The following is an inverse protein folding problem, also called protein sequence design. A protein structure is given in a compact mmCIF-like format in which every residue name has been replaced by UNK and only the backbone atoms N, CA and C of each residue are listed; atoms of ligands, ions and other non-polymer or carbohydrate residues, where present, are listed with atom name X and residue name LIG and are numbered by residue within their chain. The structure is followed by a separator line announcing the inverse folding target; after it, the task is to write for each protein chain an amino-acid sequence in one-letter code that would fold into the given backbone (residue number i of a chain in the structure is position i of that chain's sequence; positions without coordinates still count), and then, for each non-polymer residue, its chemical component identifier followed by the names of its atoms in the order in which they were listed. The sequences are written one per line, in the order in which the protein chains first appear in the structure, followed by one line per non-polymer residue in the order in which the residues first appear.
data_IF_361465459610
#
_entry.id   IF_361465459610
#
_cell.length_a   1.000
_cell.length_b   1.000
_cell.length_c   1.000
_cell.angle_alpha   90.00
_cell.angle_beta   90.00
_cell.angle_gamma   90.00
#
_symmetry.space_group_name_H-M   'P 1'
#
loop_
_entity.id
_entity.type
_entity.pdbx_description
1 polymer ?
#
# COMPACT_ATOMS: atom_id res chain seq x y z
N UNK A 1 -4.59 18.14 1.05
CA UNK A 1 -6.15 18.38 0.27
C UNK A 1 -7.15 18.80 1.43
N UNK A 2 -7.46 18.35 2.41
CA UNK A 2 -8.32 19.09 3.33
C UNK A 2 -8.20 20.13 3.93
N UNK A 3 -6.90 20.12 4.17
CA UNK A 3 -5.55 21.25 4.84
C UNK A 3 -5.54 22.28 4.12
N UNK A 4 -5.75 22.73 2.36
CA UNK A 4 -5.70 23.63 1.24
C UNK A 4 -6.83 24.27 1.14
N UNK A 5 -7.69 23.31 1.77
CA UNK A 5 -9.57 24.11 1.22
C UNK A 5 -10.17 24.56 2.79
N UNK A 6 -9.92 24.01 3.73
CA UNK A 6 -10.53 24.17 4.71
C UNK A 6 -9.42 25.11 5.90
N UNK A 7 -10.37 26.01 6.99
CA UNK A 7 -9.21 26.71 8.15
C UNK A 7 -8.44 25.64 8.85
N UNK A 8 -7.35 26.10 9.57
CA UNK A 8 -6.70 25.07 10.47
C UNK A 8 -7.56 24.07 11.13
N UNK A 9 -8.39 25.00 11.94
CA UNK A 9 -8.93 24.83 13.36
C UNK A 9 -10.31 23.60 13.15
N UNK A 10 -11.26 23.47 11.77
CA UNK A 10 -11.79 22.90 11.42
C UNK A 10 -11.46 21.52 10.74
N UNK A 11 -10.13 21.38 10.13
CA UNK A 11 -9.13 20.12 9.24
C UNK A 11 -9.28 19.37 10.28
N UNK A 12 -9.13 18.73 11.83
CA UNK A 12 -9.13 17.67 12.83
C UNK A 12 -10.73 17.01 12.12
N UNK A 13 -11.58 17.91 12.60
CA UNK A 13 -12.76 17.32 12.81
C UNK A 13 -13.24 16.97 11.27
N UNK A 14 -12.93 17.62 10.35
CA UNK A 14 -13.55 17.22 8.93
C UNK A 14 -12.97 16.07 8.67
N UNK A 15 -11.19 15.93 8.72
CA UNK A 15 -10.83 14.61 8.24
C UNK A 15 -11.27 13.38 9.31
N UNK A 16 -12.26 13.27 10.83
CA UNK A 16 -12.79 12.34 11.56
C UNK A 16 -13.89 12.30 11.06
N UNK A 17 -14.79 13.21 10.52
CA UNK A 17 -16.09 13.31 9.86
C UNK A 17 -15.90 12.35 8.48
N UNK A 18 -14.84 12.96 7.86
CA UNK A 18 -14.88 11.97 6.39
C UNK A 18 -14.24 10.39 6.81
N UNK A 19 -13.55 9.72 7.96
CA UNK A 19 -13.24 8.77 8.15
C UNK A 19 -14.41 8.22 8.60
N UNK A 20 -15.36 8.62 9.44
CA UNK A 20 -16.10 8.14 9.91
C UNK A 20 -16.85 7.36 8.65
N UNK A 21 -17.47 8.25 7.66
CA UNK A 21 -18.51 8.46 6.21
C UNK A 21 -17.79 7.06 5.78
N UNK A 22 -15.98 7.25 5.67
CA UNK A 22 -15.51 5.97 4.46
C UNK A 22 -16.28 5.03 5.54
N UNK A 23 -15.64 4.13 6.51
CA UNK A 23 -15.86 3.08 7.06
C UNK A 23 -17.22 2.80 7.10
N UNK A 24 -18.23 3.59 7.34
CA UNK A 24 -19.58 3.34 7.21
C UNK A 24 -20.25 3.18 5.91
N UNK A 25 -19.44 3.35 4.98
CA UNK A 25 -20.01 2.97 3.31
C UNK A 25 -19.03 1.67 2.58
N UNK A 26 -18.33 1.35 3.77
CA UNK A 26 -17.39 -0.40 4.23
C UNK A 26 -18.45 -1.38 3.20
N UNK A 27 -19.49 -1.66 4.06
CA UNK A 27 -20.54 -2.61 4.08
C UNK A 27 -21.25 -2.60 2.98
N UNK A 28 -21.22 -1.32 2.47
CA UNK A 28 -22.11 -1.53 1.05
C UNK A 28 -21.67 -1.67 -0.08
N UNK A 29 -20.36 -2.74 0.46
CA UNK A 29 -19.77 -2.89 -1.41
C UNK A 29 -18.53 -1.91 -1.94
N UNK A 30 -17.95 -0.83 -1.20
CA UNK A 30 -17.60 0.29 -1.79
C UNK A 30 -16.15 -0.41 -2.11
N UNK A 31 -15.74 -1.51 -1.64
CA UNK A 31 -14.03 -1.93 -1.91
C UNK A 31 -13.99 -3.33 -2.07
N UNK A 32 -13.63 -3.12 -3.11
CA UNK A 32 -13.14 -4.72 -4.20
C UNK A 32 -11.48 -4.63 -4.32
N UNK A 33 -10.69 -5.94 -4.15
CA UNK A 33 -10.05 -7.02 -4.52
C UNK A 33 -9.64 -6.51 -5.85
N UNK A 34 -8.47 -5.19 -6.69
CA UNK A 34 -7.87 -5.34 -7.93
C UNK A 34 -7.28 -6.67 -8.43
N UNK A 35 -7.34 -6.77 -10.05
CA UNK A 35 -7.42 -8.40 -10.30
C UNK A 35 -5.69 -8.81 -9.87
N UNK A 36 -5.71 -10.01 -9.51
CA UNK A 36 -4.20 -10.66 -9.29
C UNK A 36 -4.02 -10.47 -8.06
N UNK A 37 -4.58 -9.76 -7.07
CA UNK A 37 -4.72 -9.74 -5.30
C UNK A 37 -4.50 -10.86 -5.39
N UNK A 38 -5.51 -11.71 -4.79
CA UNK A 38 -5.63 -12.73 -4.16
C UNK A 38 -4.37 -13.89 -4.42
N UNK A 39 -4.26 -14.42 -5.92
CA UNK A 39 -3.02 -14.69 -6.46
C UNK A 39 -1.94 -14.49 -5.70
N UNK A 40 -1.36 -13.57 -5.68
CA UNK A 40 -0.13 -13.09 -5.46
C UNK A 40 -0.36 -13.20 -3.97
N UNK A 41 -0.94 -12.82 -3.10
CA UNK A 41 -0.82 -12.73 -1.55
C UNK A 41 -1.06 -14.25 -1.13
N UNK A 42 -1.30 -15.07 -1.65
CA UNK A 42 -1.45 -16.43 -1.23
C UNK A 42 -0.59 -17.98 -1.59
N UNK A 43 0.25 -16.50 -2.99
CA UNK A 43 1.58 -17.14 -3.37
C UNK A 43 2.83 -16.73 -2.39
N UNK A 44 2.11 -15.53 -1.49
CA UNK A 44 3.44 -15.22 -0.43
C UNK A 44 3.14 -15.80 1.05
N UNK A 45 4.27 -16.37 1.76
CA UNK A 45 4.13 -16.52 3.16
C UNK A 45 3.36 -15.02 3.70
N UNK A 46 2.89 -15.51 4.53
CA UNK A 46 2.27 -13.89 5.27
C UNK A 46 3.62 -13.25 6.54
N UNK A 47 5.24 -13.78 6.50
CA UNK A 47 5.66 -13.33 6.85
C UNK A 47 7.03 -12.20 6.08
N UNK A 48 6.34 -12.23 4.70
CA UNK A 48 7.20 -12.14 3.67
C UNK A 48 6.62 -10.73 3.18
N UNK A 49 5.31 -10.13 3.60
CA UNK A 49 4.61 -8.98 2.79
C UNK A 49 4.18 -7.96 4.59
N UNK A 50 3.78 -6.86 3.83
CA UNK A 50 3.43 -6.02 4.48
C UNK A 50 1.95 -5.11 3.60
N UNK A 51 1.03 -4.50 4.24
CA UNK A 51 0.25 -3.46 4.25
C UNK A 51 0.42 -2.21 4.41
N UNK A 52 1.01 -1.42 3.59
CA UNK A 52 1.57 0.03 3.83
C UNK A 52 0.38 0.84 3.26
N UNK A 53 -0.43 1.90 4.21
CA UNK A 53 -1.23 2.54 3.95
C UNK A 53 -1.03 3.99 4.19
N UNK A 54 -1.89 5.20 3.72
CA UNK A 54 -1.90 5.99 4.12
C UNK A 54 -3.43 6.59 4.84
N UNK A 55 -4.05 5.25 4.82
CA UNK A 55 -5.36 5.48 6.13
C UNK A 55 -4.38 5.63 7.22
N UNK A 56 -6.01 5.69 8.14
CA UNK A 56 -5.50 5.24 9.59
C UNK A 56 -5.77 4.03 9.82
N UNK A 57 -5.05 3.24 10.99
CA UNK A 57 -5.64 2.20 10.93
C UNK A 57 -6.87 1.19 11.22
N UNK A 58 -7.90 2.40 11.59
CA UNK A 58 -9.30 1.95 12.08
C UNK A 58 -9.82 1.31 10.57
N UNK A 59 -9.61 2.86 9.94
CA UNK A 59 -10.28 2.67 8.29
C UNK A 59 -9.39 1.49 7.11
N UNK A 60 -8.43 1.13 7.56
CA UNK A 60 -7.17 0.09 6.74
C UNK A 60 -8.01 -0.99 7.42
N UNK A 61 -8.54 -1.31 8.48
CA UNK A 61 -8.47 -3.13 9.19
C UNK A 61 -9.79 -2.87 8.54
N UNK A 62 -10.55 -1.93 8.52
CA UNK A 62 -12.14 -2.57 7.81
C UNK A 62 -12.41 -3.25 5.97
N UNK A 63 -11.66 -2.07 5.70
CA UNK A 63 -11.44 -2.44 4.24
C UNK A 63 -10.43 -3.53 4.55
N UNK A 64 -9.34 -3.85 4.82
CA UNK A 64 -9.02 -5.18 4.29
C UNK A 64 -10.16 -6.31 4.99
N UNK A 65 -10.25 -5.87 5.59
CA UNK A 65 -11.16 -7.20 6.69
C UNK A 65 -12.63 -7.07 5.78
N UNK A 66 -12.76 -6.43 4.47
CA UNK A 66 -14.26 -6.54 3.91
C UNK A 66 -14.00 -7.09 2.90
N UNK A 67 -12.70 -7.35 2.66
CA UNK A 67 -12.34 -8.28 1.34
C UNK A 67 -11.29 -9.76 1.75
N UNK A 68 -11.01 -10.21 3.14
CA UNK A 68 -10.50 -11.02 3.70
C UNK A 68 -8.97 -10.29 3.37
N UNK A 69 -8.71 -9.79 3.92
CA UNK A 69 -7.45 -9.53 3.48
C UNK A 69 -6.89 -9.35 4.99
N UNK A 70 -5.81 -10.26 5.42
CA UNK A 70 -5.47 -10.11 6.80
C UNK A 70 -3.82 -10.40 7.23
N UNK A 71 -3.05 -9.20 7.28
CA UNK A 71 -1.95 -9.05 7.21
C UNK A 71 -0.99 -9.11 8.42
N UNK A 72 -0.20 -9.85 9.05
CA UNK A 72 0.35 -10.35 9.92
C UNK A 72 1.00 -8.50 10.30
N UNK A 73 1.67 -7.62 9.23
CA UNK A 73 2.17 -6.55 8.89
C UNK A 73 1.64 -5.87 8.29
N UNK A 74 0.84 -4.61 9.38
CA UNK A 74 0.38 -3.61 8.93
C UNK A 74 0.59 -1.99 9.52
N UNK A 75 1.29 -1.16 8.55
CA UNK A 75 1.63 -0.22 8.93
C UNK A 75 0.52 1.19 7.89
N UNK A 76 0.24 1.53 8.91
CA UNK A 76 -0.62 3.07 8.97
C UNK A 76 -0.23 4.22 9.04
N UNK A 77 -1.11 5.08 8.85
CA UNK A 77 -1.22 6.61 9.30
C UNK A 77 -0.88 6.82 10.50
N UNK A 78 -1.38 6.32 11.03
CA UNK A 78 -1.36 6.51 13.24
C UNK A 78 0.05 5.76 13.56
N UNK A 79 1.06 5.04 12.68
CA UNK A 79 2.13 4.10 13.22
C UNK A 79 3.44 5.03 12.72
N UNK A 80 3.27 5.98 12.64
CA UNK A 80 4.39 6.98 11.31
C UNK A 80 4.11 8.12 11.70
N UNK A 81 5.08 9.09 11.65
CA UNK A 81 5.37 10.80 11.92
C UNK A 81 4.91 11.08 10.73
N UNK A 82 5.59 10.55 9.92
CA UNK A 82 6.15 11.63 8.11
C UNK A 82 5.31 10.72 7.38
N UNK A 83 4.18 10.76 6.87
CA UNK A 83 3.71 9.77 5.50
C UNK A 83 4.12 10.24 4.28
N UNK A 84 3.89 9.60 3.55
CA UNK A 84 4.44 9.47 2.19
C UNK A 84 3.96 11.12 1.52
N UNK A 85 4.61 11.13 0.51
CA UNK A 85 6.16 10.25 0.35
C UNK A 85 7.48 10.81 0.92
N UNK A 86 7.35 10.82 2.10
CA UNK A 86 8.53 10.13 3.14
C UNK A 86 9.06 8.94 3.36
N UNK A 87 10.33 8.13 3.47
CA UNK A 87 10.01 6.55 3.46
C UNK A 87 9.56 6.11 4.96
N UNK A 88 9.73 6.82 5.97
CA UNK A 88 9.16 6.42 7.10
C UNK A 88 8.53 5.02 6.80
N UNK A 89 6.86 4.81 6.14
CA UNK A 89 6.19 4.24 6.35
C UNK A 89 7.25 2.53 5.83
N UNK A 90 7.45 2.58 4.60
CA UNK A 90 8.23 1.86 4.24
C UNK A 90 9.43 1.14 5.23
N UNK A 91 10.54 2.03 5.32
CA UNK A 91 11.62 1.54 6.10
C UNK A 91 10.84 1.14 7.63
N UNK A 92 9.78 1.64 8.36
CA UNK A 92 8.80 0.81 9.36
C UNK A 92 9.01 -0.68 8.88
N UNK A 93 8.08 -0.82 8.01
CA UNK A 93 7.24 -2.29 7.52
C UNK A 93 9.09 -3.08 7.36
N UNK A 94 9.76 -2.84 6.46
CA UNK A 94 11.09 -3.40 6.08
C UNK A 94 11.73 -4.02 7.36
N UNK A 95 11.36 -2.70 8.56
CA UNK A 95 12.17 -3.32 9.88
C UNK A 95 11.62 -4.36 10.85
N UNK A 96 10.02 -4.06 10.64
CA UNK A 96 9.03 -5.51 11.41
C UNK A 96 9.03 -6.34 10.25
N UNK A 97 9.11 -6.45 9.63
CA UNK A 97 9.29 -7.59 8.74
C UNK A 97 11.18 -8.50 8.62
N UNK A 98 12.38 -7.74 9.41
CA UNK A 98 13.23 -8.17 9.89
C UNK A 98 14.07 -8.52 8.33
N UNK A 99 13.83 -7.50 7.33
CA UNK A 99 14.69 -7.54 5.71
C UNK A 99 15.07 -5.78 5.68
N UNK A 100 16.28 -5.87 4.78
CA UNK A 100 16.86 -5.14 4.55
C UNK A 100 15.88 -4.45 3.00
N UNK A 101 15.31 -2.82 3.18
CA UNK A 101 15.10 -2.26 2.46
C UNK A 101 15.90 -2.56 0.81
N UNK A 102 16.81 -2.53 0.61
CA UNK A 102 17.20 -3.35 -0.96
C UNK A 102 16.59 -4.50 -1.57
N UNK A 103 16.04 -5.73 -0.42
CA UNK A 103 15.63 -6.75 -0.64
C UNK A 103 14.15 -6.44 -0.94
N UNK A 104 13.44 -5.58 -0.75
CA UNK A 104 12.22 -5.42 -0.33
C UNK A 104 11.96 -4.61 -2.25
N UNK A 105 10.61 -5.11 -2.28
CA UNK A 105 9.70 -4.58 -3.54
C UNK A 105 8.46 -3.55 -2.87
N UNK A 106 8.17 -2.65 -3.62
CA UNK A 106 7.03 -1.90 -3.54
C UNK A 106 6.17 -1.73 -4.53
N UNK A 107 4.79 -2.04 -3.95
CA UNK A 107 3.61 -2.38 -5.45
C UNK A 107 2.62 -1.01 -5.25
N UNK A 108 2.63 -0.31 -5.59
CA UNK A 108 1.78 1.03 -5.32
C UNK A 108 1.33 1.79 -7.23
N UNK A 109 0.01 2.50 -6.63
CA UNK A 109 -0.48 3.06 -7.77
C UNK A 109 -0.84 4.55 -7.69
N UNK A 110 0.40 5.31 -6.68
CA UNK A 110 -0.11 6.54 -6.26
C UNK A 110 1.78 7.54 -6.35
N UNK A 111 2.04 8.52 -7.49
CA UNK A 111 3.43 9.06 -7.28
C UNK A 111 3.98 8.93 -6.01
N UNK A 112 3.07 9.49 -5.42
CA UNK A 112 3.94 10.21 -3.46
C UNK A 112 4.11 8.41 -3.15
N UNK A 113 3.40 7.52 -2.92
CA UNK A 113 4.17 6.13 -2.64
C UNK A 113 5.47 5.44 -3.04
N UNK A 114 5.29 5.38 -4.86
CA UNK A 114 6.25 5.23 -5.46
C UNK A 114 7.45 6.29 -5.10
N UNK A 115 7.67 7.41 -5.04
CA UNK A 115 8.85 8.36 -4.16
C UNK A 115 9.08 7.91 -2.70
N UNK A 116 8.23 7.34 -2.10
CA UNK A 116 8.86 6.98 -0.69
C UNK A 116 9.06 5.67 -0.84
N UNK A 117 8.94 4.60 -2.00
CA UNK A 117 9.86 3.37 -1.73
C UNK A 117 10.86 3.74 -2.57
N UNK A 118 11.28 4.46 -3.58
CA UNK A 118 12.17 4.74 -4.04
C UNK A 118 13.35 5.49 -3.18
N UNK A 119 12.93 6.31 -2.19
CA UNK A 119 13.56 7.31 -1.00
C UNK A 119 13.96 5.99 0.19
N UNK A 120 12.94 5.05 0.39
CA UNK A 120 13.24 3.91 1.25
C UNK A 120 14.51 3.10 0.16
N UNK A 121 15.11 3.42 -0.92
CA UNK A 121 16.21 2.29 -1.30
C UNK A 121 15.23 1.11 -1.71
N UNK A 122 14.35 1.00 -2.15
CA UNK A 122 13.51 -0.58 -2.46
C UNK A 122 13.23 -0.23 -3.85
N UNK A 123 13.09 -1.23 -4.86
CA UNK A 123 12.54 -1.66 -6.26
C UNK A 123 10.80 -1.11 -5.56
N UNK A 124 10.53 -0.48 -7.03
CA UNK A 124 9.40 0.13 -6.90
C UNK A 124 8.68 -0.62 -8.65
N UNK A 125 7.16 -0.89 -8.26
CA UNK A 125 6.07 -1.63 -9.04
C UNK A 125 5.43 -0.62 -8.80
N UNK A 126 4.67 0.21 -10.39
CA UNK A 126 4.26 1.11 -10.09
C UNK A 126 2.17 -0.15 -11.15
N UNK A 127 1.45 -0.19 -10.41
CA UNK A 127 0.34 -0.59 -10.61
C UNK A 127 -0.46 1.06 -11.20
N UNK A 128 -0.96 0.84 -12.86
CA UNK A 128 -1.84 1.87 -13.45
C UNK A 128 -3.18 1.83 -13.28
N UNK A 129 -3.68 1.66 -11.72
CA UNK A 129 -4.91 1.63 -11.52
C UNK A 129 -5.21 2.77 -11.29
N UNK A 130 -5.11 3.75 -10.46
CA UNK A 130 -5.29 5.28 -10.22
C UNK A 130 -4.83 6.43 -11.07
N UNK A 131 -3.48 6.14 -11.81
CA UNK A 131 -3.05 6.59 -12.57
C UNK A 131 -2.84 6.27 -13.96
N UNK A 132 -3.00 7.11 -14.80
CA UNK A 132 -1.93 6.46 -16.30
C UNK A 132 -0.72 6.40 -16.24
N UNK A 133 -0.54 5.26 -17.10
CA UNK A 133 1.01 4.62 -16.99
C UNK A 133 2.55 5.62 -16.71
N UNK A 134 1.69 6.28 -17.66
CA UNK A 134 3.06 7.64 -18.62
C UNK A 134 2.90 9.14 -17.32
N UNK A 135 2.50 8.76 -16.36
CA UNK A 135 2.50 9.66 -14.90
C UNK A 135 3.21 9.07 -13.87
N UNK A 136 3.30 7.47 -13.92
CA UNK A 136 4.00 6.49 -12.69
C UNK A 136 5.27 6.62 -13.47
N UNK A 137 6.53 6.78 -12.48
CA UNK A 137 7.85 6.94 -12.49
C UNK A 137 8.48 5.63 -11.35
N UNK A 138 8.46 4.51 -11.95
CA UNK A 138 8.84 3.23 -11.09
C UNK A 138 9.89 2.38 -12.04
N UNK A 139 10.28 1.10 -11.45
CA UNK A 139 11.28 0.32 -11.88
C UNK A 139 10.67 -0.51 -12.97
N UNK A 140 9.16 -0.84 -12.81
CA UNK A 140 8.57 -1.66 -13.70
C UNK A 140 7.02 -1.11 -13.52
N UNK A 141 6.23 -0.70 -14.40
CA UNK A 141 4.92 -0.21 -14.34
C UNK A 141 4.00 -1.61 -15.16
N UNK A 142 3.19 -2.09 -14.22
CA UNK A 142 2.22 -2.78 -14.97
C UNK A 142 0.62 -2.41 -15.03
N UNK A 143 0.14 -2.87 -15.60
CA UNK A 143 -2.27 -2.55 -15.45
C UNK A 143 -2.37 -2.76 -14.39
N UNK A 144 -1.88 -3.69 -13.80
CA UNK A 144 -2.42 -4.71 -12.10
C UNK A 144 -1.57 -5.44 -11.73
N UNK A 145 -1.89 -6.02 -11.18
CA UNK A 145 -1.01 -7.22 -10.27
C UNK A 145 -1.24 -8.77 -10.77
N UNK A 146 -2.25 -8.56 -11.98
CA UNK A 146 -2.67 -9.82 -12.47
C UNK A 146 -0.97 -10.11 -13.17
N UNK A 147 -0.65 -8.84 -13.65
CA UNK A 147 0.45 -9.36 -14.58
C UNK A 147 1.72 -10.09 -13.85
N UNK A 148 1.38 -9.75 -12.90
CA UNK A 148 2.53 -10.33 -11.99
C UNK A 148 2.19 -12.07 -11.38
N UNK A 149 3.60 -12.85 -10.90
CA UNK A 149 3.42 -13.97 -10.17
C UNK A 149 4.88 -13.70 -9.54
N UNK A 150 4.52 -14.61 -8.25
CA UNK A 150 5.40 -14.83 -7.06
C UNK A 150 5.83 -16.21 -6.90
N UNK A 151 7.05 -16.53 -6.54
CA UNK A 151 7.82 -18.09 -6.21
C UNK A 151 8.43 -17.77 -5.28
N UNK A 152 8.04 -18.12 -4.06
CA UNK A 152 9.07 -18.68 -3.12
C UNK A 152 10.36 -19.75 -3.45
N UNK A 153 11.35 -19.15 -2.76
CA UNK A 153 13.09 -19.66 -3.14
C UNK A 153 13.38 -19.93 -1.68
N UNK A 154 14.50 -20.73 -1.69
CA UNK A 154 15.44 -20.90 -0.54
C UNK A 154 15.86 -19.47 -0.07
N UNK A 155 15.94 -18.16 -1.25
CA UNK A 155 16.82 -17.06 -1.30
C UNK A 155 15.89 -15.76 -0.92
N UNK A 156 14.80 -16.29 -1.07
CA UNK A 156 13.01 -15.80 -0.77
C UNK A 156 12.31 -15.36 -1.33
N UNK A 157 11.58 -14.13 -2.01
CA UNK A 157 10.79 -14.05 -3.07
C UNK A 157 10.72 -13.51 -4.39
N UNK A 158 10.75 -14.02 -5.38
CA UNK A 158 11.35 -14.18 -6.56
C UNK A 158 9.72 -13.61 -7.34
N UNK A 159 9.68 -11.82 -7.65
CA UNK A 159 8.51 -11.56 -8.24
C UNK A 159 8.98 -11.21 -10.17
N UNK A 160 8.18 -11.93 -10.82
CA UNK A 160 8.13 -12.16 -12.02
C UNK A 160 7.12 -11.78 -12.86
N UNK A 161 7.09 -10.84 -13.69
CA UNK A 161 6.56 -10.44 -14.64
C UNK A 161 5.85 -11.89 -15.68
N UNK A 162 4.22 -12.22 -16.14
CA UNK A 162 3.65 -12.79 -16.28
C UNK A 162 3.99 -12.83 -17.88
N UNK A 163 4.27 -13.74 -18.82
CA UNK A 163 4.76 -13.57 -20.07
C UNK A 163 3.36 -13.21 -21.32
#
# INVERSE_FOLDING_TARGET
MAADLLPAHVVPEAVARIEALEVEDVPGGGVHLLPGTRDLLDALPAERWAVVTSATRRLAEVRLGAVGVLPKTLIAADDVTRGKPDPEPYLLAARTLGVDPADCVVFEDAPAGLQAGRAAGMTTVALATTHPAHELTADLVVDDLSALSALVTDGGVEISVRP
#
